data_IF_244346726836
#
_entry.id   IF_244346726836
#
_cell.length_a   1.000
_cell.length_b   1.000
_cell.length_c   1.000
_cell.angle_alpha   90.00
_cell.angle_beta   90.00
_cell.angle_gamma   90.00
#
_symmetry.space_group_name_H-M   'P 1'
#
loop_
_entity.id
_entity.type
_entity.pdbx_description
1 polymer ?
#
# COMPACT_ATOMS: atom_id res chain seq x y z
N UNK A 1 5.56 3.63 -1.03
CA UNK A 1 5.01 4.55 -0.22
C UNK A 1 3.75 3.24 0.68
N UNK A 2 3.16 2.38 0.49
CA UNK A 2 2.74 1.53 1.60
C UNK A 2 3.67 -0.09 1.48
N UNK A 3 4.60 -0.49 2.13
CA UNK A 3 5.45 -1.52 2.13
C UNK A 3 4.95 -2.73 2.93
N UNK A 4 4.40 -3.91 2.45
CA UNK A 4 4.58 -4.91 3.66
C UNK A 4 2.82 -4.88 4.18
N UNK A 5 2.22 -4.07 3.49
CA UNK A 5 0.82 -3.81 4.04
C UNK A 5 0.18 -5.35 3.51
N UNK A 6 -0.27 -5.79 2.22
CA UNK A 6 -0.49 -7.30 2.04
C UNK A 6 0.92 -8.06 1.02
N UNK A 7 0.49 -9.12 0.66
CA UNK A 7 0.97 -10.10 -0.33
C UNK A 7 0.63 -9.95 -1.82
N UNK A 8 1.56 -10.35 -2.59
CA UNK A 8 0.96 -9.98 -4.04
C UNK A 8 0.68 -11.13 -4.46
N UNK A 9 -0.18 -10.98 -5.26
CA UNK A 9 -0.80 -12.33 -6.11
C UNK A 9 -0.17 -13.11 -6.88
N UNK A 10 0.52 -14.04 -6.33
CA UNK A 10 0.90 -15.25 -7.16
C UNK A 10 0.49 -15.46 -8.36
N UNK A 11 1.53 -15.44 -9.55
CA UNK A 11 0.89 -15.89 -10.97
C UNK A 11 1.56 -16.83 -11.33
N UNK A 12 0.84 -18.18 -11.87
CA UNK A 12 2.58 -18.89 -12.88
C UNK A 12 1.82 -18.47 -14.55
N UNK A 13 2.55 -17.72 -15.02
CA UNK A 13 2.83 -17.40 -16.42
C UNK A 13 2.74 -18.49 -17.46
N UNK A 14 3.85 -19.07 -17.08
CA UNK A 14 4.39 -20.39 -17.48
C UNK A 14 2.83 -21.48 -17.74
N UNK A 15 2.76 -22.17 -16.77
CA UNK A 15 1.55 -22.90 -17.06
C UNK A 15 0.12 -22.14 -17.40
N UNK A 16 -0.25 -20.89 -17.39
CA UNK A 16 -1.18 -20.04 -17.88
C UNK A 16 -1.25 -20.17 -19.47
N UNK A 17 0.11 -19.60 -20.27
CA UNK A 17 -0.03 -19.33 -21.67
C UNK A 17 -0.08 -20.56 -22.07
N UNK A 18 0.60 -21.69 -21.43
CA UNK A 18 0.93 -23.38 -22.03
C UNK A 18 -0.92 -23.64 -22.14
N UNK A 19 -1.40 -23.07 -21.26
CA UNK A 19 -2.97 -24.06 -20.91
C UNK A 19 -3.62 -22.75 -22.07
N UNK A 20 -3.75 -21.65 -22.50
CA UNK A 20 -4.10 -20.96 -23.37
C UNK A 20 -3.81 -21.11 -24.86
N UNK A 21 -2.51 -21.80 -24.90
CA UNK A 21 -2.19 -21.88 -26.99
C UNK A 21 -2.18 -23.56 -26.77
N UNK A 22 -2.97 -23.92 -25.97
CA UNK A 22 -3.53 -25.36 -26.54
C UNK A 22 -4.95 -25.39 -26.31
N UNK A 23 -5.95 -24.64 -25.68
CA UNK A 23 -6.99 -24.42 -25.97
C UNK A 23 -6.90 -23.79 -27.45
N UNK A 24 -6.29 -22.43 -27.52
CA UNK A 24 -6.64 -21.93 -28.75
C UNK A 24 -5.95 -22.72 -30.06
N UNK A 25 -4.94 -23.86 -30.05
CA UNK A 25 -5.09 -24.69 -31.18
C UNK A 25 -5.89 -25.54 -31.24
N UNK A 26 -6.70 -25.92 -30.55
CA UNK A 26 -7.61 -26.65 -30.08
C UNK A 26 -9.08 -26.12 -31.05
N UNK A 27 -9.15 -24.72 -31.41
CA UNK A 27 -10.01 -24.17 -31.63
C UNK A 27 -11.24 -24.02 -30.58
N UNK A 28 -10.62 -23.93 -28.94
CA UNK A 28 -11.23 -23.97 -27.98
C UNK A 28 -11.49 -22.63 -27.62
N UNK A 29 -12.71 -22.41 -27.22
CA UNK A 29 -12.90 -21.24 -25.88
C UNK A 29 -11.50 -21.13 -24.65
N UNK A 30 -11.52 -19.98 -24.20
CA UNK A 30 -10.45 -19.77 -23.32
C UNK A 30 -10.59 -20.67 -21.93
N UNK A 31 -10.01 -21.54 -21.39
CA UNK A 31 -10.26 -22.39 -19.74
C UNK A 31 -9.67 -21.50 -18.79
N UNK A 32 -9.72 -20.61 -19.23
CA UNK A 32 -9.58 -19.17 -17.81
C UNK A 32 -10.28 -18.00 -18.19
N UNK A 33 -11.64 -18.18 -18.41
CA UNK A 33 -12.61 -16.79 -18.36
C UNK A 33 -12.97 -16.25 -16.92
N UNK A 34 -12.47 -17.11 -16.31
CA UNK A 34 -12.73 -16.10 -14.39
C UNK A 34 -11.78 -15.03 -14.46
N UNK A 35 -10.36 -15.13 -15.69
CA UNK A 35 -8.86 -14.36 -15.06
C UNK A 35 -10.29 -12.93 -16.40
N UNK A 36 -10.41 -13.19 -16.62
CA UNK A 36 -10.54 -11.71 -17.63
C UNK A 36 -10.98 -10.85 -16.44
N UNK A 37 -11.87 -11.16 -15.83
CA UNK A 37 -12.78 -9.76 -14.42
C UNK A 37 -11.98 -10.35 -12.98
N UNK A 38 -10.64 -10.75 -13.00
CA UNK A 38 -10.29 -11.61 -12.01
C UNK A 38 -10.10 -9.95 -10.75
N UNK A 39 -10.82 -10.54 -9.97
CA UNK A 39 -10.96 -9.04 -8.93
C UNK A 39 -11.35 -8.06 -8.88
N UNK A 40 -11.86 -7.93 -10.51
CA UNK A 40 -12.71 -6.40 -10.76
C UNK A 40 -13.57 -6.01 -10.07
N UNK A 41 -14.62 -6.69 -9.58
CA UNK A 41 -15.73 -6.62 -8.31
C UNK A 41 -15.22 -7.01 -7.12
N UNK A 42 -14.39 -7.25 -6.56
CA UNK A 42 -14.25 -8.09 -5.28
C UNK A 42 -13.38 -6.96 -4.44
N UNK A 43 -14.35 -6.60 -3.69
CA UNK A 43 -13.83 -5.40 -2.62
C UNK A 43 -13.48 -5.62 -0.98
N UNK A 44 -12.43 -6.00 -0.60
CA UNK A 44 -12.29 -6.77 0.47
C UNK A 44 -12.45 -5.36 1.70
N UNK A 45 -12.54 -6.28 2.70
CA UNK A 45 -12.97 -5.41 4.25
C UNK A 45 -11.97 -5.38 4.65
N UNK A 46 -11.01 -4.52 5.76
CA UNK A 46 -10.04 -4.19 6.64
C UNK A 46 -10.90 -3.66 7.80
N UNK A 47 -10.14 -4.33 8.61
CA UNK A 47 -10.17 -4.69 10.17
C UNK A 47 -9.52 -3.14 10.45
N UNK A 48 -10.54 -2.84 11.88
CA UNK A 48 -10.06 -1.65 12.38
C UNK A 48 -8.92 -1.40 13.21
N UNK A 49 -7.75 -0.63 12.69
CA UNK A 49 -6.58 -0.25 12.72
C UNK A 49 -5.83 -1.28 11.72
N UNK A 50 -6.07 -1.73 10.59
CA UNK A 50 -5.36 -2.21 9.32
C UNK A 50 -4.18 -1.49 8.54
N UNK A 51 -4.46 0.09 8.92
CA UNK A 51 -3.73 0.85 8.55
C UNK A 51 -2.19 0.74 9.18
N UNK A 52 -2.73 -0.10 10.06
CA UNK A 52 -0.71 0.05 11.20
C UNK A 52 -0.63 -1.06 10.75
N UNK A 53 -0.30 -1.12 9.55
CA UNK A 53 0.49 -2.67 9.02
C UNK A 53 1.75 -2.57 8.01
N UNK A 54 2.53 -2.76 7.79
CA UNK A 54 4.11 -2.58 7.29
C UNK A 54 4.70 -1.27 7.65
N UNK A 55 4.95 -0.58 6.25
CA UNK A 55 5.88 0.60 6.37
C UNK A 55 5.02 1.64 5.35
N UNK A 56 4.57 2.68 6.26
CA UNK A 56 3.54 3.70 5.10
C UNK A 56 4.43 5.37 5.28
N UNK A 57 4.58 5.97 3.94
CA UNK A 57 5.43 6.84 4.34
C UNK A 57 4.56 8.49 3.69
N UNK A 58 4.51 9.62 3.77
CA UNK A 58 4.20 10.78 3.25
C UNK A 58 5.24 11.53 3.04
N UNK A 59 4.92 12.74 2.36
CA UNK A 59 5.47 13.71 2.05
C UNK A 59 4.64 15.02 1.90
N UNK A 60 5.50 15.91 3.09
CA UNK A 60 4.64 17.31 3.52
C UNK A 60 5.61 18.14 2.87
N UNK A 61 5.69 18.91 1.96
CA UNK A 61 7.29 19.12 1.75
C UNK A 61 7.35 20.25 2.59
N UNK A 62 8.18 20.44 3.16
CA UNK A 62 9.44 19.61 2.83
C UNK A 62 10.00 18.25 3.62
N UNK A 63 9.38 17.89 4.79
CA UNK A 63 9.40 17.04 5.69
C UNK A 63 8.23 15.78 5.21
N UNK A 64 9.18 14.81 5.15
CA UNK A 64 8.75 13.18 5.38
C UNK A 64 8.59 12.65 6.18
N UNK A 65 7.68 11.94 6.76
CA UNK A 65 7.15 11.08 7.95
C UNK A 65 7.15 9.78 7.35
N UNK A 66 7.79 9.08 7.86
CA UNK A 66 8.06 7.18 7.47
C UNK A 66 7.11 6.64 8.80
N UNK A 67 6.34 5.78 8.83
CA UNK A 67 5.67 5.14 9.90
C UNK A 67 6.45 3.70 9.54
N UNK A 68 6.59 2.88 10.70
CA UNK A 68 7.24 1.74 10.69
C UNK A 68 5.79 0.98 11.58
N UNK A 69 5.49 -0.39 10.76
CA UNK A 69 4.69 -0.95 11.97
C UNK A 69 5.33 -1.86 11.99
N UNK A 70 5.51 -2.49 13.24
CA UNK A 70 6.30 -3.69 13.54
C UNK A 70 5.51 -4.34 14.67
N UNK A 71 5.60 -5.43 15.27
CA UNK A 71 5.40 -6.30 16.48
C UNK A 71 4.00 -5.29 17.84
N UNK A 72 3.06 -4.73 16.89
CA UNK A 72 1.89 -3.93 17.49
C UNK A 72 3.19 -2.23 17.96
N UNK A 73 3.96 -2.15 17.69
CA UNK A 73 4.77 -1.29 18.04
C UNK A 73 4.84 -0.45 16.52
N UNK A 74 4.48 1.04 17.11
CA UNK A 74 4.85 2.01 15.76
C UNK A 74 6.11 2.98 15.92
N UNK A 75 6.75 2.85 15.30
CA UNK A 75 8.44 3.40 15.14
C UNK A 75 8.13 4.80 13.80
N UNK A 76 8.05 6.36 14.25
CA UNK A 76 8.51 7.05 13.25
C UNK A 76 9.89 7.69 13.46
N UNK A 77 9.72 8.01 11.52
CA UNK A 77 11.08 8.84 11.20
C UNK A 77 10.51 9.74 10.80
N UNK A 78 11.22 11.14 10.74
CA UNK A 78 11.13 12.33 10.19
C UNK A 78 12.08 13.04 9.25
N UNK A 79 12.05 13.26 8.51
CA UNK A 79 13.32 13.97 7.41
C UNK A 79 12.96 14.80 6.90
N UNK A 80 14.02 16.10 6.88
CA UNK A 80 13.78 17.55 5.67
C UNK A 80 14.79 16.75 4.82
N UNK A 81 13.56 16.97 3.44
CA UNK A 81 14.53 16.61 2.18
C UNK A 81 15.41 17.95 1.67
N UNK A 82 14.62 18.91 2.05
CA UNK A 82 15.50 20.08 1.19
C UNK A 82 16.59 20.30 1.88
N UNK A 83 17.32 19.92 3.08
CA UNK A 83 18.15 19.96 3.70
C UNK A 83 19.00 18.61 3.62
N UNK A 84 18.00 17.64 3.84
CA UNK A 84 18.45 16.21 3.90
C UNK A 84 17.75 15.24 2.96
N UNK A 85 18.41 15.58 1.36
CA UNK A 85 17.89 14.52 0.49
C UNK A 85 18.13 12.98 0.59
N UNK A 86 18.90 12.55 1.57
CA UNK A 86 19.16 11.16 1.25
C UNK A 86 18.96 10.42 3.37
N UNK A 87 18.01 11.33 3.54
CA UNK A 87 17.62 10.57 4.84
C UNK A 87 18.40 9.69 5.89
N UNK A 88 19.66 10.93 6.30
CA UNK A 88 20.44 10.49 7.24
C UNK A 88 20.43 10.71 8.63
N UNK A 89 19.45 11.72 8.44
CA UNK A 89 19.36 12.66 9.61
C UNK A 89 17.95 12.50 10.26
N UNK A 90 17.38 11.54 11.65
CA UNK A 90 15.97 11.66 12.37
C UNK A 90 16.26 12.79 13.12
N UNK A 91 14.64 13.90 12.46
CA UNK A 91 14.59 15.28 13.30
C UNK A 91 13.60 14.99 14.23
N UNK A 92 12.71 13.54 14.31
CA UNK A 92 11.63 13.60 15.34
C UNK A 92 11.90 13.55 17.14
N UNK A 93 13.19 13.86 16.88
CA UNK A 93 13.46 13.92 18.40
C UNK A 93 13.61 15.32 18.50
N UNK A 94 13.81 16.33 17.87
CA UNK A 94 13.79 17.42 17.35
C UNK A 94 13.16 19.06 16.93
N UNK A 95 12.56 18.45 16.29
CA UNK A 95 11.16 19.20 15.61
C UNK A 95 9.84 19.34 17.04
N UNK A 96 9.66 20.33 16.73
CA UNK A 96 8.21 21.14 17.45
C UNK A 96 7.06 19.95 17.56
N UNK A 97 7.01 19.26 18.63
CA UNK A 97 5.52 17.90 18.49
C UNK A 97 4.82 18.68 18.05
N UNK A 98 4.23 19.34 18.11
CA UNK A 98 2.62 20.01 17.24
C UNK A 98 2.55 19.66 15.36
N UNK A 99 4.11 20.34 15.47
CA UNK A 99 4.08 19.88 13.95
C UNK A 99 4.00 18.48 13.66
N UNK A 100 4.80 17.60 14.76
CA UNK A 100 4.99 15.96 14.70
C UNK A 100 3.64 15.25 13.77
N UNK A 101 3.03 15.72 15.09
CA UNK A 101 1.22 15.04 15.33
C UNK A 101 0.70 15.52 14.49
N UNK A 102 1.28 16.57 13.76
CA UNK A 102 0.17 16.97 12.24
C UNK A 102 0.41 16.14 11.53
N UNK A 103 2.31 16.04 10.90
CA UNK A 103 2.31 14.87 10.26
C UNK A 103 1.82 13.36 10.82
N UNK A 104 1.95 13.18 11.57
CA UNK A 104 1.63 12.00 11.95
C UNK A 104 -0.30 11.58 11.47
N UNK A 105 -1.25 12.88 11.77
CA UNK A 105 -2.36 13.15 11.03
C UNK A 105 -2.52 13.06 9.93
N UNK A 106 -2.11 13.59 9.31
CA UNK A 106 -1.85 13.65 7.72
C UNK A 106 -1.50 12.32 7.30
N UNK A 107 -0.67 11.53 7.98
CA UNK A 107 -0.19 9.60 7.56
C UNK A 107 -1.11 9.28 7.74
N UNK A 108 -1.77 9.24 8.83
CA UNK A 108 -3.10 8.61 9.36
C UNK A 108 -4.38 8.61 8.36
N UNK A 109 -5.12 9.74 7.96
CA UNK A 109 -5.88 9.83 7.33
C UNK A 109 -5.96 9.66 5.97
N UNK A 110 -4.43 9.51 5.31
CA UNK A 110 -4.33 9.10 3.84
C UNK A 110 -4.16 7.77 4.04
N UNK A 111 -3.52 7.33 4.58
CA UNK A 111 -3.77 5.51 4.81
C UNK A 111 -5.30 5.31 5.33
N UNK A 112 -6.12 5.60 5.98
CA UNK A 112 -7.35 5.42 6.06
C UNK A 112 -8.36 5.49 4.77
N UNK A 113 -7.74 6.79 4.02
CA UNK A 113 -8.55 7.17 3.02
C UNK A 113 -8.47 6.13 1.72
N UNK A 114 -6.86 5.47 1.83
CA UNK A 114 -6.77 4.46 1.06
C UNK A 114 -7.24 2.84 1.22
N UNK A 115 -7.15 2.61 2.48
CA UNK A 115 -8.18 1.72 2.79
C UNK A 115 -9.69 1.60 2.28
N UNK A 116 -10.46 2.94 2.92
CA UNK A 116 -11.44 3.00 2.09
C UNK A 116 -12.52 3.22 0.89
N UNK A 117 -10.99 3.30 -0.12
CA UNK A 117 -11.19 3.30 -1.22
C UNK A 117 -10.80 1.62 -2.12
N UNK A 118 -10.12 1.13 -1.40
CA UNK A 118 -9.86 0.03 -1.77
C UNK A 118 -11.16 -1.30 -1.21
N UNK A 119 -11.40 -1.00 -0.27
CA UNK A 119 -13.22 -1.14 0.24
C UNK A 119 -14.30 -0.93 -0.84
N UNK A 120 -13.83 -0.06 -1.55
CA UNK A 120 -14.83 0.46 -2.70
C UNK A 120 -15.90 1.69 -2.35
N UNK A 121 -15.84 2.30 -1.40
CA UNK A 121 -16.41 3.02 -1.22
C UNK A 121 -16.71 4.53 -1.41
N UNK A 122 -15.56 4.75 -2.30
CA UNK A 122 -15.46 5.95 -3.10
C UNK A 122 -15.97 5.67 -4.27
N UNK A 123 -16.53 4.47 -4.77
CA UNK A 123 -17.09 3.98 -6.03
C UNK A 123 -18.12 3.18 -6.24
N UNK A 124 -18.97 3.76 -5.12
CA UNK A 124 -20.50 3.31 -4.77
C UNK A 124 -21.67 4.90 -4.23
#
# INVERSE_FOLDING_TARGET
>A
FWHHFAGGNSTWNDRIIKQLMEAQQAGKETPLPARLLKNVNDFPTHSEGAHQKGHAAIIDWPHKIHAIYKNKKTTWELYDLDKDPMESKDLTSSIDPAKLDSLKSKLSTWQKSVLRSHEGKDYR
#
